data_IF_219185384147
#
_entry.id   IF_219185384147
#
_cell.length_a   1.000
_cell.length_b   1.000
_cell.length_c   1.000
_cell.angle_alpha   90.00
_cell.angle_beta   90.00
_cell.angle_gamma   90.00
#
_symmetry.space_group_name_H-M   'P 1'
#
loop_
_entity.id
_entity.type
_entity.pdbx_description
1 polymer ?
#
# COMPACT_ATOMS: atom_id res chain seq x y z
N UNK A 1 8.52 -10.91 -17.44
CA UNK A 1 8.11 -10.47 -16.00
C UNK A 1 6.70 -11.61 -15.11
N UNK A 2 7.48 -12.29 -14.46
CA UNK A 2 6.26 -12.96 -13.47
C UNK A 2 6.44 -11.81 -12.28
N UNK A 3 5.45 -10.87 -12.09
CA UNK A 3 4.50 -10.29 -10.92
C UNK A 3 3.86 -11.71 -10.59
N UNK A 4 3.96 -12.24 -9.16
CA UNK A 4 2.83 -13.07 -8.87
C UNK A 4 1.71 -12.56 -7.69
N UNK A 5 1.96 -11.05 -7.66
CA UNK A 5 1.21 -10.31 -6.78
C UNK A 5 1.77 -8.84 -6.58
N UNK A 6 0.29 -7.99 -6.78
CA UNK A 6 0.23 -6.75 -6.64
C UNK A 6 0.36 -5.76 -5.56
N UNK A 7 0.42 -5.23 -4.97
CA UNK A 7 0.64 -4.45 -3.32
C UNK A 7 0.01 -2.95 -3.79
N UNK A 8 -1.35 -3.04 -3.97
CA UNK A 8 -2.60 -1.68 -4.53
C UNK A 8 -2.54 -0.90 -3.41
N UNK A 9 -2.35 -1.43 -1.95
CA UNK A 9 -2.08 -0.98 -1.02
C UNK A 9 -1.18 0.19 -0.68
N UNK A 10 -0.22 -0.32 -1.41
CA UNK A 10 1.45 0.36 -0.97
C UNK A 10 1.40 1.20 -2.03
N UNK A 11 1.01 0.92 -3.13
CA UNK A 11 0.64 2.03 -4.35
C UNK A 11 -0.10 3.59 -4.17
N UNK A 12 -1.07 2.91 -3.38
CA UNK A 12 -2.03 4.11 -3.11
C UNK A 12 -1.40 4.86 -1.98
N UNK A 13 -0.58 4.38 -0.85
CA UNK A 13 0.02 5.22 0.12
C UNK A 13 0.94 5.85 0.06
N UNK A 14 1.84 5.38 -1.19
CA UNK A 14 3.03 5.97 -1.82
C UNK A 14 2.39 7.40 -2.34
N UNK A 15 1.05 7.00 -3.49
CA UNK A 15 1.02 8.37 -4.29
C UNK A 15 0.32 9.25 -3.07
N UNK A 16 -0.65 8.84 -2.37
CA UNK A 16 -0.82 9.88 -1.09
C UNK A 16 0.26 10.49 -0.24
N UNK A 17 1.12 9.96 -0.11
CA UNK A 17 2.50 10.53 0.47
C UNK A 17 2.62 12.03 -0.29
N UNK A 18 3.07 11.73 -1.35
CA UNK A 18 3.17 12.63 -2.68
C UNK A 18 2.52 13.63 -2.07
N UNK A 19 0.98 14.08 -2.01
CA UNK A 19 0.47 15.60 -1.72
C UNK A 19 0.70 15.81 -0.06
N UNK A 20 0.15 14.54 0.98
CA UNK A 20 0.67 14.69 2.12
C UNK A 20 1.46 15.16 2.42
N UNK A 21 3.24 15.10 1.89
CA UNK A 21 4.80 15.56 2.33
C UNK A 21 4.81 15.17 3.57
N UNK A 22 6.00 15.23 3.89
CA UNK A 22 7.23 14.31 5.02
C UNK A 22 6.52 15.60 6.37
N UNK A 23 6.26 17.18 5.92
CA UNK A 23 6.09 17.86 6.59
C UNK A 23 5.27 19.05 6.76
N UNK A 24 4.72 18.92 5.09
CA UNK A 24 3.65 19.93 5.08
C UNK A 24 2.59 20.40 6.19
N UNK A 25 2.25 19.36 7.19
CA UNK A 25 1.11 19.73 8.28
C UNK A 25 -0.15 19.11 7.48
N UNK A 26 -0.36 17.92 6.34
CA UNK A 26 -1.28 17.91 5.44
C UNK A 26 -1.52 15.88 6.05
N UNK A 27 -2.38 15.98 6.85
CA UNK A 27 -2.21 14.49 7.73
C UNK A 27 -3.08 13.42 7.24
N UNK A 28 -3.94 13.72 5.43
CA UNK A 28 -5.27 12.70 4.81
C UNK A 28 -5.22 13.29 3.84
N UNK A 29 -5.05 12.14 2.85
CA UNK A 29 -5.40 12.71 1.87
C UNK A 29 -6.52 11.37 1.08
N UNK A 30 -7.51 12.06 0.47
CA UNK A 30 -8.51 10.89 0.10
C UNK A 30 -8.01 10.54 -2.01
N UNK A 31 -8.51 9.62 -2.32
CA UNK A 31 -7.88 9.05 -3.62
C UNK A 31 -9.54 8.34 -3.95
N UNK A 32 -9.92 9.02 -5.12
CA UNK A 32 -11.23 8.24 -5.78
C UNK A 32 -10.73 8.02 -7.04
N UNK A 33 -12.08 7.29 -7.82
CA UNK A 33 -11.74 6.33 -9.29
C UNK A 33 -10.83 5.10 -8.85
N UNK A 34 -10.58 4.70 -7.96
CA UNK A 34 -9.86 3.21 -7.92
C UNK A 34 -11.11 2.18 -8.18
N UNK A 35 -10.71 1.36 -8.62
CA UNK A 35 -11.33 0.00 -8.80
C UNK A 35 -11.92 -0.63 -7.57
N UNK A 36 -13.41 -0.83 -7.65
CA UNK A 36 -14.02 -1.08 -6.16
C UNK A 36 -13.64 -2.48 -5.98
N UNK A 37 -13.59 -3.30 -6.96
CA UNK A 37 -12.96 -4.53 -6.65
C UNK A 37 -11.61 -4.66 -5.76
N UNK A 38 -10.76 -3.62 -5.97
CA UNK A 38 -9.71 -3.56 -4.70
C UNK A 38 -10.08 -3.43 -3.02
N UNK A 39 -11.25 -3.02 -2.85
CA UNK A 39 -11.75 -2.81 -1.88
C UNK A 39 -12.34 -3.91 -0.84
N UNK A 40 -11.32 -4.95 -0.99
CA UNK A 40 -12.05 -6.31 0.07
C UNK A 40 -11.64 -6.45 0.86
N UNK A 41 -12.25 -6.78 2.19
CA UNK A 41 -11.66 -7.07 3.32
C UNK A 41 -10.20 -7.71 3.37
N UNK A 42 -9.43 -7.30 3.67
CA UNK A 42 -8.05 -7.64 3.86
C UNK A 42 -6.96 -7.19 5.13
N UNK A 43 -6.19 -7.88 5.70
CA UNK A 43 -5.09 -7.53 6.67
C UNK A 43 -3.77 -7.36 6.76
N UNK A 44 -2.87 -6.41 7.25
CA UNK A 44 -1.71 -6.65 6.91
C UNK A 44 -0.57 -7.42 7.15
N UNK A 45 -1.15 -8.91 7.44
CA UNK A 45 -0.99 -10.31 7.63
C UNK A 45 -0.53 -10.39 5.59
N UNK A 46 -1.13 -9.88 5.24
CA UNK A 46 -0.98 -10.56 3.54
C UNK A 46 0.24 -9.56 2.91
N UNK A 47 0.21 -8.51 3.72
CA UNK A 47 1.47 -7.55 3.20
C UNK A 47 3.11 -8.36 3.82
N UNK A 48 3.11 -8.08 5.15
CA UNK A 48 4.35 -8.34 6.17
C UNK A 48 4.86 -9.86 5.67
N UNK A 49 5.66 -10.16 5.50
CA UNK A 49 6.99 -11.17 4.87
C UNK A 49 6.57 -11.64 6.26
N UNK A 50 6.40 -13.63 6.14
CA UNK A 50 6.58 -14.15 7.37
C UNK A 50 8.85 -14.44 7.55
N UNK A 51 8.94 -14.65 8.76
CA UNK A 51 10.02 -14.32 9.07
C UNK A 51 10.97 -15.60 8.41
N UNK A 52 10.37 -16.59 7.91
CA UNK A 52 11.14 -18.00 7.49
C UNK A 52 10.96 -17.73 5.94
N UNK A 53 10.48 -16.77 5.53
CA UNK A 53 10.48 -16.25 3.84
C UNK A 53 11.28 -14.94 3.56
N UNK A 54 11.91 -14.12 4.90
CA UNK A 54 12.50 -12.89 4.71
C UNK A 54 13.72 -12.97 4.93
N UNK A 55 14.52 -13.30 3.52
CA UNK A 55 16.00 -13.02 3.34
C UNK A 55 16.76 -11.65 3.92
N UNK A 56 16.22 -11.00 3.66
CA UNK A 56 16.59 -9.75 4.18
C UNK A 56 16.80 -8.77 5.62
N UNK A 57 15.85 -9.67 6.68
CA UNK A 57 15.53 -9.21 7.45
C UNK A 57 16.85 -9.20 8.61
#
# INVERSE_FOLDING_TARGET
MQVTEVCIADEVACAAELVMGKSNGVPVAVVRGLDPLWMRESSMREIVRPPQEDLFR
#
